data_IF_473705975732
#
_entry.id   IF_473705975732
#
_cell.length_a   1.000
_cell.length_b   1.000
_cell.length_c   1.000
_cell.angle_alpha   90.00
_cell.angle_beta   90.00
_cell.angle_gamma   90.00
#
_symmetry.space_group_name_H-M   'P 1'
#
loop_
_entity.id
_entity.type
_entity.pdbx_description
1 polymer ?
#
# COMPACT_ATOMS: atom_id res chain seq x y z
N UNK A 1 4.72 15.00 -3.65
CA UNK A 1 3.37 14.33 -3.06
C UNK A 1 3.92 13.13 -4.61
N UNK A 2 3.41 12.18 -4.48
CA UNK A 2 3.23 10.66 -5.36
C UNK A 2 2.49 9.84 -5.18
N UNK A 3 1.08 10.21 -5.48
CA UNK A 3 -0.09 9.73 -5.45
C UNK A 3 0.09 7.98 -6.51
N UNK A 4 -0.34 7.37 -5.44
CA UNK A 4 -0.86 6.21 -5.98
C UNK A 4 -1.86 5.20 -5.75
N UNK A 5 -2.46 4.59 -6.81
CA UNK A 5 -4.09 3.78 -6.91
C UNK A 5 -3.58 2.21 -7.28
N UNK A 6 -4.22 1.67 -6.09
CA UNK A 6 -4.45 0.26 -6.31
C UNK A 6 -5.61 -0.10 -6.12
N UNK A 7 -6.52 -0.88 -7.06
CA UNK A 7 -7.81 -1.25 -7.17
C UNK A 7 -8.38 -2.27 -5.49
N UNK A 8 -9.29 -2.05 -5.25
CA UNK A 8 -9.51 -2.38 -3.95
C UNK A 8 -10.43 -3.94 -3.98
N UNK A 9 -9.03 -4.68 -3.60
CA UNK A 9 -9.08 -6.38 -3.89
C UNK A 9 -9.54 -6.88 -2.25
N UNK A 10 -10.27 -7.40 -1.74
CA UNK A 10 -10.13 -8.05 -0.96
C UNK A 10 -10.07 -7.79 0.70
N UNK A 11 -8.92 -6.85 1.03
CA UNK A 11 -8.19 -6.72 1.93
C UNK A 11 -8.96 -5.37 2.25
N UNK A 12 -9.09 -5.33 3.78
CA UNK A 12 -9.45 -4.41 4.25
C UNK A 12 -8.59 -2.78 4.32
N UNK A 13 -8.98 -1.80 3.94
CA UNK A 13 -8.18 -0.47 4.10
C UNK A 13 -7.09 -0.42 5.46
N UNK A 14 -7.88 -0.86 6.40
CA UNK A 14 -7.08 -0.99 7.77
C UNK A 14 -5.93 -1.12 7.80
N UNK A 15 -6.13 -2.72 7.16
CA UNK A 15 -4.79 -3.96 7.53
C UNK A 15 -3.86 -3.74 6.24
N UNK A 16 -4.54 -2.37 5.55
CA UNK A 16 -3.44 -2.67 4.29
C UNK A 16 -2.69 -1.31 4.61
N UNK A 17 -3.12 -0.33 5.34
CA UNK A 17 -2.52 0.89 6.09
C UNK A 17 -1.47 0.33 6.96
N UNK A 18 -1.86 -0.60 7.95
CA UNK A 18 -0.90 -1.16 8.93
C UNK A 18 0.39 -1.61 8.66
N UNK A 19 0.14 -2.30 7.03
CA UNK A 19 1.56 -3.06 6.39
C UNK A 19 1.75 -2.35 5.29
N UNK A 20 2.01 -1.25 4.81
CA UNK A 20 2.66 -0.08 4.47
C UNK A 20 3.63 1.04 5.90
N UNK A 21 2.52 1.18 6.94
CA UNK A 21 3.19 1.63 7.79
C UNK A 21 4.50 0.21 8.21
N UNK A 22 4.35 -0.26 8.42
CA UNK A 22 5.38 -1.74 8.71
C UNK A 22 6.47 -2.17 7.89
N UNK A 23 5.79 -1.68 6.37
CA UNK A 23 6.90 -2.14 5.34
C UNK A 23 7.58 -0.55 5.04
N UNK A 24 7.17 0.64 5.36
CA UNK A 24 7.88 1.66 5.38
C UNK A 24 8.44 2.43 6.48
N UNK A 25 8.27 1.64 7.44
CA UNK A 25 8.58 2.11 9.14
C UNK A 25 8.28 3.69 9.21
N UNK A 26 7.09 3.90 7.91
CA UNK A 26 6.41 5.08 8.26
C UNK A 26 4.67 5.31 9.11
N UNK A 27 5.06 5.79 10.37
CA UNK A 27 3.34 6.02 10.84
C UNK A 27 2.91 6.79 10.15
N UNK A 28 3.12 7.68 9.51
CA UNK A 28 2.27 8.60 9.13
C UNK A 28 1.46 8.31 7.65
N UNK A 29 1.57 7.09 6.73
CA UNK A 29 1.17 6.73 5.88
C UNK A 29 -0.74 6.62 6.46
N UNK A 30 -1.70 6.68 5.51
CA UNK A 30 -2.79 6.77 5.22
C UNK A 30 -3.53 6.06 4.12
N UNK A 31 -3.71 5.12 4.52
CA UNK A 31 -4.62 4.78 3.38
C UNK A 31 -5.92 5.57 3.14
N UNK A 32 -6.41 6.00 1.73
CA UNK A 32 -7.93 6.38 1.60
C UNK A 32 -8.39 5.57 0.44
N UNK A 33 -9.62 5.07 1.17
CA UNK A 33 -10.08 4.38 -0.09
C UNK A 33 -11.35 4.94 -1.18
N UNK A 34 -11.02 5.62 -2.25
CA UNK A 34 -11.30 6.82 -3.40
C UNK A 34 -11.97 5.64 -4.76
N UNK A 35 -13.14 6.08 -4.93
CA UNK A 35 -13.90 5.42 -6.22
C UNK A 35 -13.21 3.79 -6.37
N UNK A 36 -13.13 3.48 -5.10
CA UNK A 36 -12.73 1.99 -5.27
C UNK A 36 -11.47 1.78 -5.56
N UNK A 37 -10.63 2.58 -5.49
CA UNK A 37 -9.02 2.53 -5.18
C UNK A 37 -8.22 2.80 -4.00
N UNK A 38 -7.50 2.00 -3.56
CA UNK A 38 -6.47 2.65 -2.29
C UNK A 38 -6.16 3.33 -2.66
N UNK A 39 -5.27 4.71 -2.34
CA UNK A 39 -4.29 5.73 -2.30
C UNK A 39 -4.22 6.25 -1.01
N UNK A 40 -2.49 6.38 -1.14
CA UNK A 40 -1.95 6.94 -0.09
C UNK A 40 -1.07 7.53 -0.25
N UNK A 41 -0.02 8.12 0.33
CA UNK A 41 1.30 9.09 -0.20
C UNK A 41 2.45 8.75 0.94
N UNK A 42 3.36 8.17 0.38
CA UNK A 42 4.41 7.93 0.94
C UNK A 42 5.55 9.53 1.44
N UNK A 43 6.25 9.26 2.54
CA UNK A 43 7.10 10.37 2.99
C UNK A 43 8.04 10.91 1.39
N UNK A 44 7.91 12.54 1.71
CA UNK A 44 9.17 12.69 0.47
C UNK A 44 10.70 12.27 0.74
N UNK A 45 10.74 12.17 -0.89
CA UNK A 45 12.44 11.14 -1.09
C UNK A 45 12.07 9.59 -0.77
N UNK A 46 11.09 8.89 -0.56
CA UNK A 46 10.61 7.46 -0.56
C UNK A 46 10.02 7.45 -2.50
N UNK A 47 10.64 6.74 -2.91
CA UNK A 47 10.61 7.11 -4.31
C UNK A 47 9.79 4.63 -4.24
N UNK A 48 8.39 4.57 -4.92
CA UNK A 48 8.27 2.91 -4.97
C UNK A 48 9.07 2.82 -6.23
N UNK A 49 9.84 1.25 -5.87
CA UNK A 49 10.67 0.83 -6.93
C UNK A 49 9.97 -0.31 -7.15
N UNK A 50 10.47 -0.88 -8.59
CA UNK A 50 9.49 -2.10 -9.03
C UNK A 50 9.10 -3.47 -7.99
N UNK A 51 9.89 -3.49 -7.50
CA UNK A 51 9.57 -4.31 -6.21
C UNK A 51 8.72 -4.44 -4.84
N UNK A 52 8.52 -2.89 -4.84
CA UNK A 52 7.55 -2.67 -4.10
C UNK A 52 6.33 -2.36 -4.77
N UNK A 53 6.14 -2.20 -5.25
CA UNK A 53 5.13 -2.48 -6.77
C UNK A 53 4.41 -3.58 -6.68
N UNK A 54 5.30 -4.73 -7.03
CA UNK A 54 4.97 -6.16 -6.65
C UNK A 54 4.34 -7.06 -5.35
N UNK A 55 5.62 -5.85 -4.46
CA UNK A 55 5.00 -6.55 -3.41
C UNK A 55 3.59 -5.66 -2.44
N UNK A 56 3.22 -4.18 -3.04
CA UNK A 56 2.09 -4.14 -2.76
C UNK A 56 0.75 -4.84 -3.72
N UNK A 57 1.06 -5.05 -4.65
CA UNK A 57 0.31 -5.60 -5.66
C UNK A 57 -0.44 -7.29 -5.05
N UNK A 58 0.79 -7.72 -4.91
CA UNK A 58 0.48 -9.23 -4.38
C UNK A 58 0.10 -9.32 -2.95
N UNK A 59 0.59 -7.83 -2.08
CA UNK A 59 -0.60 -7.88 -0.49
C UNK A 59 -1.56 -7.96 -1.19
N UNK A 60 -2.42 -6.80 -1.84
CA UNK A 60 -3.62 -6.32 -2.42
C UNK A 60 -4.14 -7.68 -2.94
N UNK A 61 -3.56 -8.50 -3.82
CA UNK A 61 -4.32 -9.60 -4.36
C UNK A 61 -4.39 -11.30 -3.41
N UNK A 62 -4.04 -10.95 -1.80
CA UNK A 62 -4.22 -11.85 -0.64
C UNK A 62 -3.01 -12.55 -0.97
N UNK A 63 -1.80 -12.38 -2.19
CA UNK A 63 -1.12 -13.76 -2.22
C UNK A 63 -0.28 -13.68 -0.57
N UNK A 64 -0.46 -14.56 -0.19
CA UNK A 64 0.07 -15.03 1.06
C UNK A 64 1.24 -16.03 0.68
N UNK A 65 2.63 -14.96 0.92
CA UNK A 65 3.40 -15.58 1.06
C UNK A 65 4.41 -15.10 2.15
N UNK A 66 3.58 -15.96 3.57
CA UNK A 66 5.02 -16.15 4.58
C UNK A 66 4.54 -17.38 5.00
N UNK A 67 5.53 -17.77 5.61
CA UNK A 67 6.66 -18.19 4.79
C UNK A 67 6.91 -18.93 4.08
#
# INVERSE_FOLDING_TARGET
MHEVKYTDYKLSPNSFQAWLRDKFEDPSIVVECKNGYFVFNLQDGVELTEEHELEIYRKLRGYKRWP
#
